data_IF_090138923182
#
_entry.id   IF_090138923182
#
_cell.length_a   1.000
_cell.length_b   1.000
_cell.length_c   1.000
_cell.angle_alpha   90.00
_cell.angle_beta   90.00
_cell.angle_gamma   90.00
#
_symmetry.space_group_name_H-M   'P 1'
#
loop_
_entity.id
_entity.type
_entity.pdbx_description
1 polymer ?
#
# COMPACT_ATOMS: atom_id res chain seq x y z
N UNK A 1 -17.04 8.96 36.59
CA UNK A 1 -16.20 8.23 35.84
C UNK A 1 -15.24 8.86 34.67
N UNK A 2 -13.83 9.23 35.42
CA UNK A 2 -12.57 9.67 34.79
C UNK A 2 -12.31 9.18 33.27
N UNK A 3 -12.32 9.31 32.54
CA UNK A 3 -11.94 9.44 30.87
C UNK A 3 -10.78 9.48 31.27
N UNK A 4 -9.57 8.68 31.52
CA UNK A 4 -8.10 8.72 31.43
C UNK A 4 -7.61 9.09 30.31
N UNK A 5 -7.45 10.30 30.23
CA UNK A 5 -6.52 11.01 29.14
C UNK A 5 -6.46 10.06 28.08
N UNK A 6 -6.56 9.44 27.02
CA UNK A 6 -6.18 9.29 26.06
C UNK A 6 -5.42 10.59 25.17
N UNK A 7 -4.32 11.11 25.51
CA UNK A 7 -3.64 11.80 24.39
C UNK A 7 -3.61 11.05 23.10
N UNK A 8 -4.60 12.28 22.41
CA UNK A 8 -4.65 11.54 20.87
C UNK A 8 -3.64 12.15 20.52
N UNK A 9 -2.51 11.44 19.59
CA UNK A 9 -1.76 12.10 18.92
C UNK A 9 -1.94 12.46 17.29
N UNK A 10 -1.58 13.67 17.14
CA UNK A 10 -2.09 14.32 15.49
C UNK A 10 -1.86 13.59 14.88
N UNK A 11 -2.88 12.97 13.93
CA UNK A 11 -3.02 12.42 12.85
C UNK A 11 -2.42 12.71 11.84
N UNK A 12 -2.24 13.98 11.17
CA UNK A 12 -1.73 14.63 10.13
C UNK A 12 -0.50 14.04 10.21
N UNK A 13 0.63 14.50 11.16
CA UNK A 13 2.07 14.75 11.08
C UNK A 13 2.51 12.82 10.76
N UNK A 14 1.25 11.81 11.52
CA UNK A 14 1.54 10.47 11.07
C UNK A 14 1.32 10.09 9.32
N UNK A 15 0.51 10.89 8.62
CA UNK A 15 -0.20 10.82 7.43
C UNK A 15 0.94 11.30 6.53
N UNK A 16 1.68 12.52 7.24
CA UNK A 16 2.48 13.44 5.74
C UNK A 16 3.82 12.62 5.89
N UNK A 17 4.02 11.93 6.86
CA UNK A 17 5.40 11.13 7.71
C UNK A 17 5.37 10.25 6.34
N UNK A 18 4.23 9.24 6.04
CA UNK A 18 4.24 8.11 5.13
C UNK A 18 3.79 8.39 4.03
N UNK A 19 3.27 9.76 3.66
CA UNK A 19 3.08 9.87 2.27
C UNK A 19 4.05 10.37 1.67
N UNK A 20 5.21 11.16 2.15
CA UNK A 20 6.74 11.88 2.45
C UNK A 20 7.52 10.67 1.81
N UNK A 21 7.73 9.30 2.90
CA UNK A 21 8.16 8.64 2.57
C UNK A 21 8.16 7.70 1.68
N UNK A 22 6.97 7.44 1.00
CA UNK A 22 6.47 7.29 -0.09
C UNK A 22 6.99 7.60 -1.17
N UNK A 23 7.25 8.79 -1.22
CA UNK A 23 7.42 10.21 -2.02
C UNK A 23 8.78 9.87 -2.94
N UNK A 24 9.83 9.91 -1.60
CA UNK A 24 11.03 9.12 -1.53
C UNK A 24 11.40 7.90 -2.12
N UNK A 25 10.54 7.08 -1.87
CA UNK A 25 10.86 5.75 -2.09
C UNK A 25 10.68 5.79 -3.85
N UNK A 26 9.54 6.40 -3.97
CA UNK A 26 9.63 6.74 -5.69
C UNK A 26 10.32 7.70 -6.67
N UNK A 27 11.56 7.74 -6.02
CA UNK A 27 12.43 8.65 -6.48
C UNK A 27 12.74 8.64 -7.99
N UNK A 28 13.34 9.74 -8.28
CA UNK A 28 13.28 10.10 -10.20
C UNK A 28 14.10 8.95 -11.08
N UNK A 29 15.53 8.33 -10.77
CA UNK A 29 16.27 8.29 -11.33
C UNK A 29 16.36 6.35 -11.79
N UNK A 30 15.35 5.84 -10.70
CA UNK A 30 15.72 4.25 -11.18
C UNK A 30 14.76 3.71 -10.75
N UNK A 31 14.13 2.46 -11.21
CA UNK A 31 13.01 1.66 -11.53
C UNK A 31 12.69 1.23 -9.57
N UNK A 32 11.79 1.13 -9.31
CA UNK A 32 11.84 0.57 -7.99
C UNK A 32 12.17 -1.08 -7.62
N UNK A 33 12.97 -1.29 -6.88
CA UNK A 33 13.08 -2.85 -6.40
C UNK A 33 11.59 -3.29 -5.89
N UNK A 34 11.64 -4.82 -5.91
CA UNK A 34 10.47 -5.43 -4.77
C UNK A 34 10.30 -4.91 -3.51
N UNK A 35 11.31 -4.71 -2.85
CA UNK A 35 11.31 -4.07 -1.24
C UNK A 35 10.63 -2.89 -1.66
N UNK A 36 10.55 -1.85 -2.07
CA UNK A 36 10.55 -0.54 -2.37
C UNK A 36 9.55 -0.44 -2.72
N UNK A 37 8.48 -1.62 -3.52
CA UNK A 37 7.28 -1.77 -4.07
C UNK A 37 6.45 -2.01 -2.89
N UNK A 38 7.06 -3.61 -2.10
CA UNK A 38 6.00 -3.58 -1.06
C UNK A 38 6.31 -2.54 -0.14
N UNK A 39 7.26 -1.99 0.30
CA UNK A 39 7.15 -0.32 1.51
C UNK A 39 6.13 0.28 1.14
N UNK A 40 6.55 0.54 -0.12
CA UNK A 40 5.56 2.04 -0.80
C UNK A 40 4.07 1.56 -0.89
N UNK A 41 3.41 -0.28 -0.59
CA UNK A 41 2.31 -0.49 -0.66
C UNK A 41 1.67 -0.41 0.76
N UNK A 42 2.52 -0.71 1.55
CA UNK A 42 2.81 -0.86 3.56
C UNK A 42 2.15 0.41 3.72
N UNK A 43 2.98 1.52 3.08
CA UNK A 43 2.73 2.98 3.45
C UNK A 43 1.34 3.04 3.10
N UNK A 44 0.74 3.15 1.67
CA UNK A 44 -0.50 3.71 1.58
C UNK A 44 -1.30 2.73 2.51
N UNK A 45 -1.23 1.64 2.83
CA UNK A 45 -2.10 0.97 3.35
C UNK A 45 -2.45 1.59 5.09
N UNK A 46 -1.15 2.38 5.31
CA UNK A 46 -1.16 2.92 6.67
C UNK A 46 -1.86 4.48 6.26
N UNK A 47 -1.26 5.24 5.41
CA UNK A 47 -2.03 6.55 4.80
C UNK A 47 -3.53 6.32 4.98
N UNK A 48 -4.27 4.73 3.98
CA UNK A 48 -5.57 4.68 4.05
C UNK A 48 -5.75 4.50 5.71
N UNK A 49 -5.42 3.57 6.27
CA UNK A 49 -6.10 3.60 7.65
C UNK A 49 -5.91 4.78 8.24
N UNK A 50 -5.15 5.87 8.42
CA UNK A 50 -4.75 6.74 9.18
C UNK A 50 -5.83 8.15 8.78
N UNK A 51 -5.81 7.94 7.41
CA UNK A 51 -7.19 8.90 7.13
C UNK A 51 -8.67 8.50 7.07
N UNK A 52 -8.99 7.06 7.34
CA UNK A 52 -10.10 6.39 8.00
C UNK A 52 -10.23 7.08 9.37
N UNK A 53 -9.26 7.01 10.10
CA UNK A 53 -9.54 7.53 11.69
C UNK A 53 -10.09 8.74 11.67
N UNK A 54 -9.14 10.04 10.46
CA UNK A 54 -8.95 11.37 10.77
C UNK A 54 -10.55 11.28 9.91
N UNK A 55 -11.12 10.51 9.74
CA UNK A 55 -12.55 10.86 8.68
C UNK A 55 -13.59 11.94 9.23
N UNK A 56 -13.63 11.85 10.59
CA UNK A 56 -14.32 12.60 11.41
C UNK A 56 -13.83 13.95 11.38
N UNK A 57 -12.56 14.18 11.47
CA UNK A 57 -12.04 15.43 11.13
C UNK A 57 -11.73 16.33 9.82
N UNK A 58 -12.34 15.75 8.52
CA UNK A 58 -12.27 16.00 7.39
C UNK A 58 -13.06 16.20 6.32
N UNK A 59 -13.40 17.18 5.59
CA UNK A 59 -14.78 16.92 4.81
C UNK A 59 -15.00 16.04 3.91
N UNK A 60 -15.55 15.57 3.70
CA UNK A 60 -16.09 13.84 2.83
C UNK A 60 -14.89 14.55 1.51
N UNK A 61 -15.34 15.53 0.86
CA UNK A 61 -14.77 15.81 -0.43
C UNK A 61 -13.01 15.26 -0.50
N UNK A 62 -12.01 15.77 0.74
CA UNK A 62 -11.16 15.84 1.74
C UNK A 62 -10.42 14.15 1.80
N UNK A 63 -11.59 13.21 2.31
CA UNK A 63 -11.63 12.05 2.81
C UNK A 63 -11.67 11.23 1.52
N UNK A 64 -11.78 11.11 0.66
CA UNK A 64 -12.76 10.91 -0.50
C UNK A 64 -11.67 11.12 -1.29
N UNK A 65 -10.92 11.94 -1.63
CA UNK A 65 -10.21 12.07 -2.75
C UNK A 65 -8.65 11.67 -2.32
N UNK A 66 -8.22 11.93 -0.86
CA UNK A 66 -6.99 10.80 -0.44
C UNK A 66 -7.33 9.63 -0.38
N UNK A 67 -8.09 9.21 0.10
CA UNK A 67 -8.49 7.66 0.48
C UNK A 67 -8.54 6.66 -1.10
N UNK A 68 -9.02 7.88 -2.06
CA UNK A 68 -9.05 7.58 -3.43
C UNK A 68 -7.37 7.25 -4.46
N UNK A 69 -6.51 8.01 -3.99
CA UNK A 69 -5.62 8.61 -4.09
C UNK A 69 -4.86 7.53 -3.49
N UNK A 70 -4.72 6.94 -2.48
CA UNK A 70 -3.88 6.18 -1.91
C UNK A 70 -4.24 4.65 -2.12
N UNK A 71 -5.37 4.56 -2.44
CA UNK A 71 -6.04 3.13 -2.99
C UNK A 71 -5.70 2.79 -4.76
N UNK A 72 -5.66 4.27 -5.96
CA UNK A 72 -5.51 3.83 -6.79
C UNK A 72 -3.56 3.95 -6.84
N UNK A 73 -2.68 4.50 -6.03
CA UNK A 73 -1.49 4.09 -5.62
C UNK A 73 -1.27 2.59 -5.26
N UNK A 74 -1.35 2.13 -4.30
CA UNK A 74 -2.19 0.55 -4.45
C UNK A 74 -2.38 -0.40 -5.39
N UNK A 75 -3.30 0.22 -6.17
CA UNK A 75 -3.54 -0.56 -7.61
C UNK A 75 -2.90 -0.40 -8.46
N UNK A 76 -2.01 0.68 -8.88
CA UNK A 76 -1.26 0.89 -9.68
C UNK A 76 0.36 0.12 -9.50
N UNK A 77 0.16 -0.48 -7.98
CA UNK A 77 1.97 -1.37 -7.41
C UNK A 77 1.23 -2.48 -7.63
N UNK A 78 -0.20 -3.18 -7.93
CA UNK A 78 -0.65 -4.33 -7.24
C UNK A 78 0.23 -5.53 -8.36
N UNK A 79 0.10 -5.54 -9.54
CA UNK A 79 0.74 -5.72 -10.86
C UNK A 79 2.36 -6.42 -10.34
N UNK A 80 2.84 -5.61 -10.20
CA UNK A 80 4.61 -5.59 -9.84
C UNK A 80 4.24 -6.58 -8.94
N UNK A 81 3.46 -6.42 -7.44
CA UNK A 81 3.76 -7.41 -5.91
C UNK A 81 3.53 -8.83 -6.81
N UNK A 82 2.41 -9.32 -7.72
CA UNK A 82 1.98 -10.61 -7.46
C UNK A 82 3.14 -11.21 -7.74
N UNK A 83 3.80 -10.33 -9.28
CA UNK A 83 4.71 -11.22 -10.25
C UNK A 83 5.97 -11.52 -9.52
N UNK A 84 6.09 -10.56 -8.35
CA UNK A 84 7.29 -10.50 -7.26
C UNK A 84 6.78 -11.94 -6.60
N UNK A 85 5.74 -11.93 -5.75
CA UNK A 85 5.31 -13.42 -5.12
C UNK A 85 5.13 -14.25 -6.04
N UNK A 86 4.68 -14.29 -7.15
CA UNK A 86 4.82 -15.47 -7.95
C UNK A 86 6.57 -16.10 -8.41
N UNK A 87 7.32 -15.32 -8.62
CA UNK A 87 8.55 -15.64 -8.94
C UNK A 87 9.13 -16.10 -7.30
N UNK A 88 8.59 -15.95 -6.19
CA UNK A 88 9.14 -16.29 -4.95
C UNK A 88 8.69 -17.49 -5.00
N UNK A 89 7.16 -17.99 -5.40
CA UNK A 89 6.73 -19.12 -5.02
C UNK A 89 7.55 -20.26 -5.94
N UNK A 90 7.46 -20.15 -7.61
CA UNK A 90 8.43 -20.49 -8.54
C UNK A 90 9.78 -20.95 -7.91
N UNK A 91 10.73 -20.36 -7.09
CA UNK A 91 11.72 -20.75 -6.53
C UNK A 91 11.46 -21.42 -5.32
N UNK A 92 10.31 -21.44 -4.65
CA UNK A 92 10.45 -22.17 -3.33
C UNK A 92 9.73 -23.52 -4.08
N UNK A 93 9.04 -23.78 -5.12
CA UNK A 93 8.45 -25.22 -5.42
C UNK A 93 10.23 -25.46 -6.20
N UNK A 94 10.57 -24.99 -6.99
CA UNK A 94 12.11 -25.39 -7.90
C UNK A 94 12.78 -25.84 -6.56
N UNK A 95 12.57 -25.45 -5.78
CA UNK A 95 13.96 -26.17 -4.46
C UNK A 95 13.17 -27.10 -3.64
N UNK A 96 11.79 -27.26 -3.30
CA UNK A 96 11.33 -28.34 -2.96
C UNK A 96 10.61 -29.72 -3.96
N UNK A 97 10.33 -29.35 -5.12
CA UNK A 97 9.81 -30.29 -6.13
C UNK A 97 10.49 -30.23 -7.61
N UNK A 98 12.38 -30.55 -7.26
CA UNK A 98 13.27 -30.14 -8.69
C UNK A 98 12.20 -30.62 -9.65
N UNK A 99 11.45 -31.98 -9.86
CA UNK A 99 10.90 -32.81 -10.74
C UNK A 99 9.94 -32.35 -11.48
N UNK A 100 9.12 -31.78 -10.80
CA UNK A 100 8.16 -31.02 -11.13
C UNK A 100 8.46 -29.97 -11.90
N UNK A 101 9.29 -29.26 -11.47
CA UNK A 101 10.19 -27.97 -11.89
C UNK A 101 11.26 -28.74 -13.70
N UNK A 102 11.04 -29.88 -13.58
CA UNK A 102 11.93 -30.30 -14.69
C UNK A 102 10.59 -30.21 -15.79
N UNK A 103 9.49 -30.83 -15.47
CA UNK A 103 8.82 -31.40 -16.60
C UNK A 103 7.62 -29.98 -16.78
N UNK A 104 7.78 -29.06 -15.82
CA UNK A 104 7.19 -27.85 -16.31
C UNK A 104 8.22 -26.81 -17.21
N UNK A 105 9.58 -27.50 -16.41
CA UNK A 105 10.84 -26.08 -17.44
C UNK A 105 10.84 -25.80 -18.76
N UNK A 106 9.95 -26.37 -19.28
CA UNK A 106 9.63 -26.19 -21.06
C UNK A 106 8.77 -25.30 -21.66
N UNK A 107 7.95 -24.93 -20.39
CA UNK A 107 7.01 -23.49 -20.83
C UNK A 107 7.26 -22.15 -19.87
N UNK A 108 7.38 -21.62 -21.99
CA UNK A 108 7.57 -20.29 -22.14
C UNK A 108 7.44 -19.43 -20.96
N UNK A 109 5.93 -19.55 -20.88
CA UNK A 109 5.32 -18.31 -19.69
C UNK A 109 6.08 -18.38 -17.98
N UNK A 110 6.25 -19.86 -17.17
CA UNK A 110 7.55 -20.05 -16.16
C UNK A 110 8.69 -19.58 -16.55
N UNK A 111 9.55 -19.43 -17.44
CA UNK A 111 11.09 -18.96 -17.82
C UNK A 111 10.73 -17.87 -17.93
N UNK A 112 9.80 -16.86 -18.17
CA UNK A 112 9.70 -15.29 -18.42
C UNK A 112 9.12 -14.80 -17.15
N UNK A 113 8.36 -15.55 -16.65
CA UNK A 113 8.24 -15.11 -14.72
C UNK A 113 9.46 -15.62 -14.16
N UNK A 114 10.31 -16.54 -14.76
CA UNK A 114 11.53 -16.88 -13.53
C UNK A 114 12.66 -15.76 -13.98
N UNK A 115 12.74 -14.97 -14.82
CA UNK A 115 13.98 -14.00 -15.37
C UNK A 115 13.77 -13.30 -14.56
N UNK A 116 14.53 -12.95 -13.67
CA UNK A 116 15.16 -11.55 -13.22
C UNK A 116 14.47 -10.35 -13.34
N UNK A 117 14.14 -9.17 -12.95
CA UNK A 117 13.66 -7.75 -13.78
C UNK A 117 15.16 -7.59 -13.84
N UNK A 118 15.61 -7.58 -15.07
CA UNK A 118 17.16 -7.06 -14.88
C UNK A 118 16.93 -5.57 -14.18
N UNK A 119 17.76 -4.97 -13.52
CA UNK A 119 17.99 -3.93 -12.66
C UNK A 119 18.78 -3.21 -13.48
N UNK A 120 18.37 -3.06 -14.99
CA UNK A 120 19.11 -2.71 -15.96
C UNK A 120 18.05 -2.27 -17.21
N UNK A 121 17.80 -0.90 -17.47
CA UNK A 121 17.24 -0.57 -19.20
C UNK A 121 15.94 -1.13 -19.83
N UNK A 122 15.40 -2.50 -19.32
CA UNK A 122 14.63 -3.18 -20.19
C UNK A 122 13.08 -3.51 -19.25
N UNK A 123 12.95 -2.56 -18.41
CA UNK A 123 11.35 -2.19 -17.85
C UNK A 123 10.49 -2.28 -19.05
N UNK A 124 9.62 -2.72 -19.34
CA UNK A 124 8.29 -1.93 -20.31
C UNK A 124 8.28 -0.68 -20.19
N UNK A 125 7.96 0.48 -21.12
CA UNK A 125 7.69 1.61 -21.22
C UNK A 125 6.49 2.17 -19.98
N UNK A 126 5.33 0.67 -20.70
CA UNK A 126 4.40 1.18 -19.19
C UNK A 126 4.69 0.95 -17.73
N UNK A 127 5.28 -0.03 -17.31
CA UNK A 127 5.94 0.13 -15.82
C UNK A 127 6.73 1.18 -15.43
N UNK A 128 7.37 2.19 -16.21
CA UNK A 128 7.63 3.64 -16.11
C UNK A 128 6.97 4.48 -15.89
N UNK A 129 5.91 4.28 -16.67
CA UNK A 129 4.77 4.75 -16.81
C UNK A 129 4.19 5.17 -15.55
N UNK A 130 3.44 3.70 -15.54
CA UNK A 130 2.65 3.66 -13.97
C UNK A 130 3.67 4.08 -12.46
N UNK A 131 4.84 4.10 -12.82
CA UNK A 131 5.23 4.47 -11.72
C UNK A 131 5.69 5.89 -11.26
N UNK A 132 5.91 6.49 -12.94
CA UNK A 132 5.77 8.11 -12.84
C UNK A 132 4.20 8.40 -12.32
N UNK A 133 3.59 7.87 -12.73
CA UNK A 133 1.99 8.23 -12.25
C UNK A 133 1.23 7.84 -10.57
N UNK A 134 1.76 7.24 -10.35
CA UNK A 134 1.89 6.60 -8.93
C UNK A 134 2.62 7.76 -8.25
N UNK A 135 3.96 7.85 -8.61
CA UNK A 135 4.79 9.29 -8.08
C UNK A 135 3.77 10.03 -8.23
N UNK A 136 3.57 11.32 -9.21
CA UNK A 136 2.78 12.21 -9.05
C UNK A 136 0.96 12.21 -8.44
N UNK A 137 0.79 10.90 -8.09
CA UNK A 137 -0.41 11.13 -7.09
C UNK A 137 0.02 11.42 -6.17
N UNK A 138 1.01 10.52 -5.39
CA UNK A 138 1.47 10.97 -4.40
C UNK A 138 2.34 12.06 -3.95
N UNK A 139 2.84 12.62 -4.68
CA UNK A 139 3.46 14.49 -4.53
C UNK A 139 2.01 15.05 -4.47
N UNK A 140 0.97 14.71 -5.45
CA UNK A 140 -0.12 15.74 -5.21
C UNK A 140 -0.62 15.48 -3.78
N UNK A 141 -1.07 14.58 -3.45
CA UNK A 141 -1.49 14.07 -2.04
C UNK A 141 -0.19 14.67 -1.13
N UNK A 142 0.42 14.56 -1.23
CA UNK A 142 1.49 15.17 -0.16
C UNK A 142 1.84 16.74 -0.25
N UNK A 143 1.67 17.27 -1.07
CA UNK A 143 1.09 18.76 -1.16
C UNK A 143 -0.34 18.80 -0.16
N UNK A 144 -1.75 18.34 -0.96
CA UNK A 144 -2.26 18.99 -0.37
C UNK A 144 -2.44 18.26 1.24
N UNK A 145 -2.21 17.27 1.34
CA UNK A 145 -2.16 16.56 3.18
C UNK A 145 -1.67 17.79 4.10
N UNK A 146 0.12 18.63 3.31
CA UNK A 146 0.09 19.56 4.53
C UNK A 146 -0.37 21.07 4.41
N UNK A 147 -1.66 21.05 3.65
CA UNK A 147 -2.40 22.31 3.96
C UNK A 147 -3.65 21.94 4.48
N UNK A 148 -3.90 20.63 4.43
CA UNK A 148 -5.28 20.58 4.99
C UNK A 148 -5.23 21.09 6.50
N UNK A 149 -6.21 21.61 6.70
CA UNK A 149 -6.39 22.01 8.39
C UNK A 149 -7.54 20.82 8.88
N UNK A 150 -7.09 19.88 9.21
CA UNK A 150 -7.95 19.17 10.14
C UNK A 150 -8.98 19.98 11.54
N UNK A 151 -10.10 19.32 11.16
CA UNK A 151 -11.27 19.87 12.72
C UNK A 151 -10.47 19.55 13.99
N UNK A 152 -10.96 20.56 14.82
CA UNK A 152 -10.45 20.06 16.37
C UNK A 152 -10.96 18.23 16.91
N UNK A 153 -9.75 17.60 16.98
CA UNK A 153 -10.06 16.20 17.33
C UNK A 153 -10.94 15.58 18.37
N UNK A 154 -12.09 15.61 18.17
CA UNK A 154 -13.06 14.43 19.17
C UNK A 154 -13.18 13.19 19.58
N UNK A 155 -12.63 12.94 20.77
CA UNK A 155 -12.01 11.89 20.97
C UNK A 155 -13.25 10.54 21.03
N UNK A 156 -14.58 10.99 21.27
CA UNK A 156 -15.41 9.99 21.04
C UNK A 156 -15.83 9.34 19.91
N UNK A 157 -15.84 10.50 18.98
CA UNK A 157 -15.79 10.28 17.59
C UNK A 157 -14.73 9.25 16.93
N UNK A 158 -13.42 9.24 17.38
CA UNK A 158 -12.24 8.92 16.60
C UNK A 158 -12.39 7.36 17.52
N UNK A 159 -12.58 7.44 18.71
CA UNK A 159 -12.78 6.36 19.48
C UNK A 159 -14.02 5.31 19.05
N UNK A 160 -14.94 5.77 18.48
CA UNK A 160 -16.08 5.22 17.51
C UNK A 160 -15.80 4.72 16.23
N UNK A 161 -14.92 5.68 15.23
CA UNK A 161 -14.66 5.12 14.37
C UNK A 161 -13.54 3.83 14.24
N UNK A 162 -12.61 4.19 15.79
CA UNK A 162 -11.57 2.74 15.81
C UNK A 162 -12.35 1.50 16.09
N UNK A 163 -13.68 1.19 16.56
CA UNK A 163 -14.58 0.32 17.24
C UNK A 163 -15.14 0.28 15.94
N UNK A 164 -15.76 0.73 14.53
CA UNK A 164 -16.03 0.30 13.56
C UNK A 164 -14.96 -0.34 12.80
N UNK A 165 -13.65 0.28 12.85
CA UNK A 165 -12.49 -0.38 12.10
C UNK A 165 -12.20 -1.60 12.58
N UNK A 166 -12.53 -1.89 14.12
CA UNK A 166 -12.05 -3.10 14.81
C UNK A 166 -13.37 -3.87 13.97
N UNK A 167 -14.28 -3.71 14.13
CA UNK A 167 -15.41 -4.88 13.90
C UNK A 167 -15.51 -5.14 12.98
N UNK A 168 -15.07 -4.55 11.87
CA UNK A 168 -15.16 -4.43 10.29
C UNK A 168 -13.93 -6.06 10.06
N UNK A 169 -12.93 -5.47 11.24
CA UNK A 169 -11.45 -6.27 10.78
C UNK A 169 -11.48 -7.61 11.43
N UNK A 170 -12.49 -7.68 12.76
CA UNK A 170 -12.46 -8.76 13.43
C UNK A 170 -13.74 -9.78 12.49
N UNK A 171 -14.55 -9.37 12.02
CA UNK A 171 -15.50 -9.79 11.12
C UNK A 171 -14.77 -10.64 9.83
N UNK A 172 -14.01 -9.67 8.75
CA UNK A 172 -13.46 -10.09 7.83
C UNK A 172 -12.46 -11.21 8.14
N UNK A 173 -11.45 -10.99 9.33
CA UNK A 173 -10.82 -12.38 10.42
C UNK A 173 -11.90 -14.01 10.50
N UNK A 174 -13.13 -13.53 10.93
CA UNK A 174 -13.64 -14.83 11.43
C UNK A 174 -13.84 -15.43 9.92
N UNK A 175 -14.83 -14.49 8.87
CA UNK A 175 -14.65 -15.49 7.38
C UNK A 175 -14.26 -15.79 7.04
N UNK A 176 -12.53 -15.20 6.91
CA UNK A 176 -11.60 -15.91 6.36
C UNK A 176 -11.33 -17.56 7.40
N UNK A 177 -11.24 -16.94 8.41
CA UNK A 177 -10.74 -18.31 8.99
C UNK A 177 -11.84 -19.58 8.92
N UNK A 178 -13.00 -19.42 9.24
CA UNK A 178 -14.51 -19.83 8.42
C UNK A 178 -14.64 -20.63 7.22
N UNK A 179 -13.74 -20.33 6.40
CA UNK A 179 -13.83 -20.04 4.99
C UNK A 179 -12.46 -20.25 4.33
N UNK A 180 -12.19 -21.86 4.99
CA UNK A 180 -10.14 -21.92 4.02
C UNK A 180 -10.11 -21.90 2.47
#
# INVERSE_FOLDING_TARGET
MLLNYVKIKDIKPALSEYIRDSVRLTGPDSLPDDKTVHDIRVLMKKSRAAIKLASTLLDQETFTREYSAFREVGSILSQWRETSVQRKLLKDIRKKHPELMSQIGSDERIAVLMKKPETSSSSSPEVKEKFTAANEILKKSWYRIRFINPGIPDPEKMLKELDKSYGLAKECYIIARNSP
#
